data_IF_909824734975
#
_entry.id   IF_909824734975
#
_cell.length_a   1.000
_cell.length_b   1.000
_cell.length_c   1.000
_cell.angle_alpha   90.00
_cell.angle_beta   90.00
_cell.angle_gamma   90.00
#
_symmetry.space_group_name_H-M   'P 1'
#
loop_
_entity.id
_entity.type
_entity.pdbx_description
1 polymer ?
#
# COMPACT_ATOMS: atom_id res chain seq x y z
N UNK A 1 1.10 12.77 16.11
CA UNK A 1 -0.12 11.60 16.84
C UNK A 1 1.21 10.48 17.14
N UNK A 2 1.31 9.68 17.95
CA UNK A 2 1.98 8.48 18.07
C UNK A 2 1.69 7.42 17.50
N UNK A 3 2.52 6.79 16.67
CA UNK A 3 1.95 5.31 16.14
C UNK A 3 1.21 4.41 16.86
N UNK A 4 1.38 4.09 18.20
CA UNK A 4 0.80 3.71 19.12
C UNK A 4 -0.44 3.79 19.56
N UNK A 5 -0.54 4.99 19.99
CA UNK A 5 -1.95 5.56 20.31
C UNK A 5 -3.09 5.75 19.40
N UNK A 6 -2.19 5.72 17.85
CA UNK A 6 -3.23 5.81 16.39
C UNK A 6 -3.81 4.55 16.69
N UNK A 7 -2.88 3.44 16.62
CA UNK A 7 -3.44 2.28 16.60
C UNK A 7 -4.45 2.17 17.86
N UNK A 8 -4.59 2.07 19.33
CA UNK A 8 -5.26 1.90 20.15
C UNK A 8 -6.75 2.97 19.70
N UNK A 9 -6.61 3.92 19.10
CA UNK A 9 -8.15 4.84 18.49
C UNK A 9 -8.22 4.09 17.21
N UNK A 10 -7.77 3.33 16.70
CA UNK A 10 -8.49 2.93 15.25
C UNK A 10 -9.22 1.41 15.90
N UNK A 11 -8.28 0.51 17.12
CA UNK A 11 -8.72 -0.61 17.09
C UNK A 11 -10.51 -0.27 17.75
N UNK A 12 -10.83 0.63 18.54
CA UNK A 12 -12.57 0.99 19.30
C UNK A 12 -13.00 -0.17 19.89
N UNK A 13 -11.72 -0.68 20.47
CA UNK A 13 -12.03 -2.03 21.33
C UNK A 13 -12.19 -3.68 20.80
N UNK A 14 -12.09 -2.98 19.47
CA UNK A 14 -11.79 -4.53 18.32
C UNK A 14 -10.73 -5.37 19.39
N UNK A 15 -10.61 -6.78 19.10
CA UNK A 15 -9.30 -7.27 18.87
C UNK A 15 -8.63 -7.30 17.55
N UNK A 16 -7.38 -6.91 17.58
CA UNK A 16 -6.49 -7.17 16.77
C UNK A 16 -6.69 -7.72 16.00
N UNK A 17 -7.10 -9.21 15.86
CA UNK A 17 -6.95 -10.34 14.89
C UNK A 17 -8.77 -9.89 14.07
N UNK A 18 -9.50 -9.35 14.75
CA UNK A 18 -10.54 -9.24 13.66
C UNK A 18 -10.15 -8.01 12.58
N UNK A 19 -9.15 -6.92 12.91
CA UNK A 19 -8.96 -5.96 11.74
C UNK A 19 -8.31 -6.33 10.58
N UNK A 20 -9.15 -6.20 9.54
CA UNK A 20 -9.00 -6.38 7.78
C UNK A 20 -8.06 -5.11 7.33
N UNK A 21 -8.45 -3.96 8.09
CA UNK A 21 -8.01 -2.38 7.58
C UNK A 21 -7.22 -1.95 8.40
N UNK A 22 -6.51 -0.95 8.32
CA UNK A 22 -5.66 -0.31 9.05
C UNK A 22 -4.73 1.31 8.63
N UNK A 23 -5.36 1.86 9.12
CA UNK A 23 -4.81 3.50 8.55
C UNK A 23 -3.94 3.87 9.96
N UNK A 24 -2.86 4.61 9.25
CA UNK A 24 -2.07 4.70 10.55
C UNK A 24 -1.46 5.95 9.64
N UNK A 25 -1.99 6.90 9.01
CA UNK A 25 -1.31 7.80 8.64
C UNK A 25 -1.28 9.43 8.68
N UNK A 26 -0.36 9.96 8.68
CA UNK A 26 0.48 11.34 9.62
C UNK A 26 0.21 11.15 10.93
N UNK A 27 0.77 9.68 11.30
CA UNK A 27 0.96 9.76 12.52
C UNK A 27 2.55 9.58 12.54
N UNK A 28 3.41 9.48 13.83
CA UNK A 28 4.73 9.96 13.93
C UNK A 28 5.61 8.53 14.54
N UNK A 29 6.07 7.85 13.75
CA UNK A 29 6.77 6.81 14.03
C UNK A 29 8.00 7.13 14.82
N UNK A 30 8.91 6.19 15.95
CA UNK A 30 10.09 6.57 16.62
C UNK A 30 11.02 5.95 15.69
N UNK A 31 11.81 7.03 16.09
CA UNK A 31 13.15 6.58 15.12
C UNK A 31 13.14 5.94 13.48
N UNK A 32 12.10 6.11 12.54
CA UNK A 32 11.39 5.66 12.03
C UNK A 32 11.07 4.49 11.81
N UNK A 33 11.04 3.69 12.73
CA UNK A 33 10.57 2.30 12.95
C UNK A 33 9.13 2.30 13.07
N UNK A 34 8.14 1.28 12.66
CA UNK A 34 7.36 0.56 12.91
C UNK A 34 7.13 0.23 14.38
N UNK A 35 6.05 0.74 15.11
CA UNK A 35 6.05 -0.01 16.75
C UNK A 35 4.21 -0.05 16.81
N UNK A 36 3.79 -1.21 17.76
CA UNK A 36 3.01 -1.29 18.08
C UNK A 36 1.83 -2.38 17.39
N UNK A 37 2.45 -2.42 16.03
CA UNK A 37 2.17 -3.47 14.80
C UNK A 37 2.70 -4.76 15.83
N UNK A 38 1.79 -5.72 16.03
CA UNK A 38 2.07 -7.45 16.33
C UNK A 38 1.55 -8.35 15.42
N UNK A 39 1.75 -9.46 15.78
CA UNK A 39 1.35 -11.20 14.84
C UNK A 39 0.03 -10.88 15.02
N UNK A 40 -0.31 -10.31 16.00
CA UNK A 40 -1.48 -10.25 16.27
C UNK A 40 -2.93 -9.83 15.43
N UNK A 41 -2.55 -9.03 14.22
CA UNK A 41 -3.28 -8.42 13.17
C UNK A 41 -3.38 -9.87 12.27
N UNK A 42 -4.04 -10.84 12.53
CA UNK A 42 -3.86 -12.14 11.57
C UNK A 42 -4.62 -11.95 10.44
N UNK A 43 -5.80 -11.35 10.44
CA UNK A 43 -6.84 -10.80 9.20
C UNK A 43 -6.52 -9.69 8.31
N UNK A 44 -5.67 -8.51 9.34
CA UNK A 44 -5.14 -7.33 8.36
C UNK A 44 -4.69 -7.67 6.57
N UNK A 45 -5.47 -6.94 6.29
CA UNK A 45 -5.92 -7.27 4.14
C UNK A 45 -4.99 -5.77 4.21
N UNK A 46 -5.03 -4.95 4.29
CA UNK A 46 -4.54 -3.42 4.02
C UNK A 46 -3.74 -2.99 5.67
N UNK A 47 -2.96 -2.02 5.13
CA UNK A 47 -1.84 -1.72 5.92
C UNK A 47 -1.87 0.01 5.39
N UNK A 48 -2.20 0.94 6.18
CA UNK A 48 -1.47 2.18 5.27
C UNK A 48 -0.79 3.10 6.20
N UNK A 49 0.42 3.24 5.83
CA UNK A 49 1.33 4.35 6.87
C UNK A 49 1.45 5.42 6.51
N UNK A 50 0.98 6.28 5.60
CA UNK A 50 1.36 7.22 4.77
C UNK A 50 2.24 8.36 5.92
N UNK A 51 3.03 9.12 4.88
CA UNK A 51 3.72 10.30 5.69
C UNK A 51 3.84 10.01 7.28
N UNK A 52 4.79 8.93 7.88
CA UNK A 52 4.65 8.26 9.56
C UNK A 52 6.04 8.59 9.50
N UNK A 53 7.19 8.76 8.67
CA UNK A 53 8.54 9.31 8.63
C UNK A 53 9.56 7.54 8.76
N UNK A 54 8.88 7.07 8.48
CA UNK A 54 9.29 5.17 8.27
C UNK A 54 10.67 5.52 7.73
N UNK A 55 12.12 4.94 8.15
CA UNK A 55 12.87 5.17 7.34
C UNK A 55 13.09 3.15 7.00
N UNK A 56 12.92 2.04 7.82
CA UNK A 56 12.86 0.87 7.59
C UNK A 56 11.50 0.01 7.54
N UNK A 57 11.44 -0.81 6.98
CA UNK A 57 10.46 -1.98 7.20
C UNK A 57 10.80 -3.48 7.97
N UNK A 58 11.72 -2.96 8.22
CA UNK A 58 12.26 -4.23 9.07
C UNK A 58 11.65 -4.62 10.26
N UNK A 59 10.64 -4.07 11.05
CA UNK A 59 10.20 -3.87 12.41
C UNK A 59 9.22 -4.35 11.77
N UNK A 60 8.64 -4.64 10.67
CA UNK A 60 6.70 -5.62 10.34
C UNK A 60 6.76 -6.53 11.11
N UNK A 61 5.85 -7.10 11.68
CA UNK A 61 5.30 -8.44 12.17
C UNK A 61 4.88 -9.13 11.14
N UNK A 62 4.79 -10.66 11.24
CA UNK A 62 4.33 -11.36 10.20
C UNK A 62 2.74 -11.41 9.46
N UNK A 63 2.59 -10.90 8.77
CA UNK A 63 0.84 -10.39 7.96
C UNK A 63 0.80 -11.17 6.86
N UNK A 64 0.23 -12.32 6.96
CA UNK A 64 0.39 -13.71 6.25
C UNK A 64 -0.74 -13.43 5.11
N UNK A 65 -1.81 -12.31 5.71
CA UNK A 65 -3.48 -11.92 4.69
C UNK A 65 -2.95 -10.45 4.28
N UNK A 66 -1.85 -9.70 4.32
CA UNK A 66 -1.53 -8.66 3.70
C UNK A 66 -1.85 -8.46 2.24
N UNK A 67 -2.59 -7.99 1.58
CA UNK A 67 -2.58 -7.79 -0.02
C UNK A 67 -1.87 -6.75 -0.61
N UNK A 68 -2.41 -5.61 0.15
CA UNK A 68 -2.07 -4.31 0.01
C UNK A 68 -1.13 -3.61 0.66
N UNK A 69 -0.44 -2.75 0.95
CA UNK A 69 0.48 -2.12 1.64
C UNK A 69 1.07 -0.69 0.97
N UNK A 70 0.66 0.40 1.63
CA UNK A 70 1.23 1.76 1.45
C UNK A 70 1.84 2.40 2.45
N UNK A 71 3.29 2.79 1.86
CA UNK A 71 4.21 3.25 2.20
C UNK A 71 4.88 4.48 1.91
N UNK A 72 3.84 5.25 1.70
CA UNK A 72 3.87 6.26 0.79
C UNK A 72 4.57 7.74 1.42
N UNK A 73 5.29 8.19 0.54
CA UNK A 73 5.58 10.03 1.74
C UNK A 73 6.52 9.40 2.97
N UNK A 74 7.09 7.75 3.12
CA UNK A 74 8.53 7.95 3.52
C UNK A 74 9.74 8.46 3.60
N UNK A 75 10.62 7.81 4.16
CA UNK A 75 11.96 7.96 3.68
C UNK A 75 13.09 6.58 3.91
N UNK A 76 12.26 5.56 3.33
CA UNK A 76 12.64 4.50 3.24
C UNK A 76 13.81 4.42 1.74
N UNK A 77 14.94 3.52 2.27
CA UNK A 77 16.01 3.63 1.01
C UNK A 77 16.37 2.43 0.87
N UNK A 78 15.94 1.17 1.49
CA UNK A 78 16.22 -0.28 1.40
C UNK A 78 15.61 -0.94 2.30
N UNK A 79 16.07 -1.74 2.58
CA UNK A 79 15.28 -3.42 3.44
C UNK A 79 14.26 -4.03 3.13
N UNK A 80 14.00 -4.09 1.69
CA UNK A 80 12.84 -4.38 1.01
C UNK A 80 13.03 -5.85 1.11
N UNK A 81 13.81 -6.75 1.72
CA UNK A 81 13.85 -8.32 1.51
C UNK A 81 13.16 -8.84 2.54
N UNK A 82 12.46 -8.32 3.92
CA UNK A 82 12.13 -8.25 4.62
C UNK A 82 10.33 -8.81 4.68
N UNK A 83 10.28 -8.01 3.47
CA UNK A 83 8.43 -7.88 2.97
C UNK A 83 8.43 -9.42 2.44
N UNK A 84 9.29 -10.05 1.99
CA UNK A 84 9.13 -11.44 1.37
C UNK A 84 8.79 -12.72 2.37
N UNK A 85 10.15 -12.56 3.76
CA UNK A 85 9.29 -12.75 4.95
C UNK A 85 8.05 -13.02 5.69
N UNK A 86 7.95 -11.12 6.16
CA UNK A 86 6.85 -10.78 6.33
C UNK A 86 5.61 -11.16 5.46
N UNK A 87 4.89 -10.57 4.68
CA UNK A 87 3.82 -10.17 3.85
C UNK A 87 3.90 -11.04 2.48
N UNK A 88 3.76 -12.28 2.51
CA UNK A 88 4.60 -13.32 1.52
C UNK A 88 3.44 -13.64 0.46
N UNK A 89 1.67 -12.78 0.95
CA UNK A 89 0.70 -12.60 -0.16
C UNK A 89 0.58 -11.21 -0.28
N UNK A 90 1.42 -10.53 -0.16
CA UNK A 90 1.37 -8.58 -0.54
C UNK A 90 1.07 -9.18 -2.58
N UNK A 91 0.21 -8.18 -3.02
CA UNK A 91 0.06 -8.26 -4.05
C UNK A 91 0.40 -6.39 -4.82
N UNK A 92 -0.32 -5.89 -3.86
CA UNK A 92 -0.04 -4.15 -4.09
C UNK A 92 1.20 -3.37 -2.94
N UNK A 93 2.05 -2.87 -3.71
CA UNK A 93 3.15 -2.16 -2.66
C UNK A 93 3.15 -0.39 -3.04
N UNK A 94 3.03 0.11 -2.45
CA UNK A 94 3.27 1.87 -2.43
C UNK A 94 4.46 2.35 -1.56
N UNK A 95 5.28 2.76 -2.45
CA UNK A 95 6.53 3.25 -1.96
C UNK A 95 7.05 4.79 -3.14
N UNK A 96 5.78 4.82 -3.50
CA UNK A 96 5.92 6.53 -3.84
C UNK A 96 6.61 6.98 -3.19
N UNK A 97 7.26 8.39 -3.49
CA UNK A 97 8.16 9.70 -2.45
C UNK A 97 9.21 8.97 -1.26
N UNK A 98 9.50 7.75 -1.38
CA UNK A 98 10.92 7.58 -1.01
C UNK A 98 12.19 7.69 -1.31
N UNK A 99 12.80 7.36 -0.91
CA UNK A 99 14.15 7.52 -1.21
C UNK A 99 15.06 6.25 -1.89
N UNK A 100 14.33 5.76 -2.59
CA UNK A 100 14.99 4.64 -3.59
C UNK A 100 15.28 5.28 -5.27
N UNK A 101 16.81 4.67 -4.84
CA UNK A 101 18.21 5.25 -6.02
C UNK A 101 18.24 4.48 -6.98
N UNK A 102 18.14 3.41 -6.62
CA UNK A 102 18.53 2.14 -7.64
C UNK A 102 17.67 0.85 -7.52
N UNK A 103 18.01 0.61 -8.85
CA UNK A 103 17.02 -1.02 -8.61
C UNK A 103 17.84 -2.19 -8.27
N UNK A 104 19.12 -2.10 -7.46
CA UNK A 104 19.26 -2.72 -6.43
C UNK A 104 18.63 -2.87 -4.95
N UNK A 105 17.58 -1.71 -5.15
CA UNK A 105 16.88 -1.56 -3.58
C UNK A 105 15.73 -2.37 -3.98
N UNK A 106 15.48 -2.63 -5.30
CA UNK A 106 13.73 -3.20 -5.17
C UNK A 106 14.16 -4.62 -5.62
N UNK A 107 15.28 -4.97 -6.39
CA UNK A 107 15.69 -6.52 -6.68
C UNK A 107 15.30 -7.31 -5.52
N UNK A 108 15.19 -7.70 -4.42
CA UNK A 108 14.47 -7.77 -3.45
C UNK A 108 13.09 -8.59 -3.97
N UNK A 109 11.96 -7.35 -4.22
CA UNK A 109 10.50 -7.51 -4.54
C UNK A 109 10.81 -8.86 -5.31
N UNK A 110 11.82 -9.21 -5.77
CA UNK A 110 11.77 -9.98 -7.10
C UNK A 110 11.53 -11.97 -6.40
N UNK A 111 11.18 -11.82 -5.15
CA UNK A 111 10.90 -12.84 -3.99
C UNK A 111 9.36 -13.12 -4.00
N UNK A 112 8.91 -11.80 -3.70
CA UNK A 112 7.26 -11.28 -3.64
C UNK A 112 6.66 -12.22 -5.11
N UNK A 113 6.83 -13.47 -5.23
CA UNK A 113 5.80 -14.15 -6.19
C UNK A 113 4.27 -13.44 -6.64
N UNK A 114 3.66 -12.79 -5.63
CA UNK A 114 2.14 -12.69 -5.86
C UNK A 114 2.33 -11.50 -5.84
N UNK A 115 2.98 -10.47 -5.99
CA UNK A 115 3.05 -8.90 -5.98
C UNK A 115 2.80 -8.68 -7.55
N UNK A 116 1.42 -7.97 -8.14
CA UNK A 116 0.81 -7.44 -8.92
C UNK A 116 1.15 -5.97 -9.04
N UNK A 117 0.99 -5.60 -8.52
CA UNK A 117 1.25 -3.70 -8.48
C UNK A 117 2.32 -3.24 -7.91
N UNK A 118 2.92 -2.34 -8.37
CA UNK A 118 3.68 -1.52 -7.32
C UNK A 118 4.04 0.25 -7.87
N UNK A 119 4.25 0.96 -7.18
CA UNK A 119 3.87 2.52 -7.27
C UNK A 119 5.54 2.60 -7.11
N UNK A 120 6.58 3.50 -7.38
CA UNK A 120 7.86 4.16 -7.33
C UNK A 120 7.25 5.59 -7.61
N UNK A 121 6.55 5.87 -7.90
CA UNK A 121 6.66 7.67 -8.19
C UNK A 121 7.39 8.65 -7.33
N UNK A 122 7.75 9.86 -7.90
CA UNK A 122 8.16 10.49 -7.06
C UNK A 122 9.50 9.75 -6.38
N UNK A 123 10.12 9.02 -6.29
CA UNK A 123 11.62 8.34 -5.90
C UNK A 123 12.62 8.78 -7.03
N UNK A 124 13.93 8.52 -6.39
CA UNK A 124 15.10 9.08 -7.46
C UNK A 124 15.02 7.94 -8.58
N UNK A 125 14.96 6.62 -8.16
CA UNK A 125 14.88 5.40 -9.44
C UNK A 125 14.19 5.85 -10.33
N UNK A 126 12.88 6.67 -10.51
CA UNK A 126 12.35 6.74 -12.06
C UNK A 126 12.61 7.54 -12.96
N UNK A 127 13.86 8.72 -12.57
CA UNK A 127 14.77 8.91 -13.23
C UNK A 127 15.70 8.53 -14.18
N UNK A 128 16.05 6.85 -13.95
CA UNK A 128 16.78 6.40 -14.43
C UNK A 128 16.43 6.53 -16.13
N UNK A 129 17.39 6.37 -16.65
CA UNK A 129 17.21 5.83 -18.66
C UNK A 129 16.50 4.29 -18.49
N UNK A 130 15.40 4.49 -19.28
CA UNK A 130 14.55 3.25 -19.53
C UNK A 130 13.62 2.24 -18.34
N UNK A 131 13.64 3.13 -17.01
CA UNK A 131 13.68 2.83 -15.73
C UNK A 131 12.00 1.77 -15.86
N UNK A 132 11.11 2.03 -16.48
CA UNK A 132 10.22 0.92 -16.86
C UNK A 132 10.43 -0.51 -17.25
N UNK A 133 10.99 -0.45 -18.49
CA UNK A 133 11.48 -1.19 -19.32
C UNK A 133 12.80 -2.33 -17.99
N UNK A 134 13.40 -1.37 -17.78
CA UNK A 134 14.12 -2.52 -16.48
C UNK A 134 13.86 -3.29 -14.86
N UNK A 135 12.90 -2.53 -14.82
CA UNK A 135 11.93 -2.80 -13.70
C UNK A 135 11.05 -4.13 -14.08
N UNK A 136 10.42 -3.69 -15.18
CA UNK A 136 9.00 -4.96 -15.82
C UNK A 136 10.92 -6.52 -16.29
N UNK A 137 11.54 -6.00 -16.43
CA UNK A 137 13.09 -6.82 -16.95
C UNK A 137 13.69 -7.76 -15.13
N UNK A 138 13.42 -6.75 -14.38
CA UNK A 138 13.73 -7.20 -13.20
C UNK A 138 12.81 -8.01 -12.36
N UNK A 139 11.50 -8.11 -12.23
CA UNK A 139 10.33 -8.07 -11.84
C UNK A 139 9.06 -8.61 -12.82
N UNK A 140 9.56 -9.62 -13.66
CA UNK A 140 8.53 -9.86 -14.22
C UNK A 140 7.54 -10.55 -13.63
N UNK A 141 7.60 -10.73 -12.64
CA UNK A 141 5.68 -11.10 -12.16
C UNK A 141 5.10 -9.75 -11.98
N UNK A 142 5.54 -8.50 -12.28
CA UNK A 142 4.78 -7.33 -11.74
C UNK A 142 3.89 -7.22 -13.19
N UNK A 143 2.65 -6.96 -13.23
CA UNK A 143 1.75 -6.28 -14.08
C UNK A 143 1.67 -4.72 -14.65
N UNK A 144 1.47 -4.01 -13.02
CA UNK A 144 1.38 -2.59 -13.10
C UNK A 144 2.47 -1.92 -12.69
N UNK A 145 2.86 -1.03 -12.50
CA UNK A 145 4.11 -0.13 -12.67
C UNK A 145 3.27 1.26 -12.49
N UNK A 146 3.74 2.03 -11.55
CA UNK A 146 3.30 3.63 -11.39
C UNK A 146 1.91 3.88 -11.79
N UNK A 147 0.94 2.65 -11.69
CA UNK A 147 -0.08 2.62 -12.27
C UNK A 147 -1.00 2.13 -13.38
N UNK A 148 0.11 1.64 -14.56
CA UNK A 148 0.39 1.57 -16.03
C UNK A 148 0.83 0.08 -16.17
N UNK A 149 0.27 -0.51 -16.88
CA UNK A 149 0.67 -1.91 -17.79
C UNK A 149 2.20 -1.65 -18.57
N UNK A 150 2.68 -2.82 -19.27
CA UNK A 150 3.57 -2.53 -20.25
C UNK A 150 3.40 -1.91 -21.63
N UNK A 151 2.13 -2.14 -22.02
CA UNK A 151 0.93 -1.77 -22.73
C UNK A 151 1.02 -0.30 -22.36
N UNK A 152 0.87 0.65 -21.21
CA UNK A 152 0.29 1.50 -21.08
C UNK A 152 -0.44 1.88 -20.75
N UNK A 153 -1.52 0.57 -20.43
CA UNK A 153 -2.71 0.76 -19.68
C UNK A 153 -3.24 1.24 -18.32
N UNK A 154 -3.72 2.05 -17.96
CA UNK A 154 -4.13 2.34 -16.70
C UNK A 154 -4.87 0.58 -15.96
N UNK A 155 -4.46 0.68 -14.61
CA UNK A 155 -4.82 -0.25 -14.21
C UNK A 155 -6.04 0.02 -13.52
N UNK A 156 -7.11 -1.10 -13.40
CA UNK A 156 -8.31 -1.06 -13.02
C UNK A 156 -8.04 -0.52 -11.31
N UNK A 157 -9.44 -0.16 -11.01
CA UNK A 157 -9.37 0.48 -9.53
C UNK A 157 -9.43 -0.61 -9.09
N UNK A 158 -8.21 -0.64 -8.29
CA UNK A 158 -7.87 -1.83 -7.24
C UNK A 158 -8.99 -1.95 -6.25
N UNK A 159 -10.02 -1.88 -5.96
CA UNK A 159 -10.84 -1.82 -4.99
C UNK A 159 -12.18 -2.77 -6.02
N UNK A 160 -12.19 -2.75 -6.85
CA UNK A 160 -13.47 -3.92 -7.29
C UNK A 160 -12.61 -5.37 -7.26
N UNK A 161 -11.74 -6.16 -7.33
CA UNK A 161 -10.92 -7.18 -7.54
C UNK A 161 -10.45 -7.98 -6.11
N UNK A 162 -10.84 -7.60 -4.66
CA UNK A 162 -10.32 -7.77 -4.01
C UNK A 162 -12.00 -8.79 -3.10
N UNK A 163 -13.03 -8.38 -3.94
CA UNK A 163 -14.62 -9.43 -3.77
C UNK A 163 -14.43 -10.52 -4.77
N UNK A 164 -13.71 -10.55 -5.79
CA UNK A 164 -14.23 -11.47 -6.76
C UNK A 164 -13.67 -13.19 -5.95
N UNK A 165 -12.68 -13.22 -5.35
CA UNK A 165 -12.62 -14.67 -4.96
C UNK A 165 -13.21 -15.14 -4.21
N UNK A 166 -14.08 -15.27 -4.25
CA UNK A 166 -15.24 -15.95 -3.19
C UNK A 166 -16.84 -16.13 -3.28
N UNK A 167 -17.41 -15.63 -4.88
CA UNK A 167 -18.43 -16.19 -4.96
C UNK A 167 -18.13 -17.79 -5.70
N UNK A 168 -18.45 -18.77 -4.65
CA UNK A 168 -18.82 -20.25 -4.77
C UNK A 168 -20.38 -19.42 -5.29
N UNK A 169 -20.49 -20.33 -6.46
CA UNK A 169 -22.19 -20.47 -7.33
C UNK A 169 -22.49 -20.45 -6.27
N UNK A 170 -24.09 -19.51 -6.06
CA UNK A 170 -25.52 -19.57 -6.39
C UNK A 170 -26.12 -18.28 -6.12
N UNK A 171 -27.10 -18.16 -7.23
CA UNK A 171 -28.71 -18.22 -6.93
C UNK A 171 -28.71 -16.46 -7.54
N UNK A 172 -28.97 -16.69 -8.96
CA UNK A 172 -29.37 -15.15 -9.91
C UNK A 172 -30.53 -14.20 -8.67
N UNK A 173 -30.44 -12.72 -8.79
CA UNK A 173 -31.23 -12.11 -8.14
C UNK A 173 -30.67 -10.38 -9.19
N UNK A 174 -31.12 -10.20 -10.11
CA UNK A 174 -31.16 -8.86 -10.59
C UNK A 174 -32.26 -8.13 -9.68
N UNK A 175 -31.59 -7.12 -9.04
CA UNK A 175 -31.83 -5.68 -9.16
C UNK A 175 -30.81 -5.36 -7.83
N UNK A 176 -29.55 -4.61 -8.74
CA UNK A 176 -29.06 -3.27 -7.71
C UNK A 176 -28.31 -2.53 -8.23
N UNK A 177 -28.45 -1.68 -9.71
CA UNK A 177 -28.46 -0.65 -10.86
C UNK A 177 -29.21 1.02 -9.42
N UNK A 178 -28.85 0.92 -8.36
CA UNK A 178 -28.79 2.33 -7.80
C UNK A 178 -28.01 2.44 -6.28
N UNK A 179 -26.79 1.86 -6.15
CA UNK A 179 -26.29 1.97 -4.73
C UNK A 179 -25.04 2.63 -4.87
N UNK A 180 -24.17 2.80 -6.42
CA UNK A 180 -23.21 2.69 -6.95
C UNK A 180 -22.93 4.14 -7.20
N UNK A 181 -24.30 5.12 -6.76
CA UNK A 181 -23.31 6.89 -6.83
C UNK A 181 -23.49 7.56 -5.41
N UNK A 182 -23.76 6.38 -4.21
CA UNK A 182 -23.37 7.38 -3.05
C UNK A 182 -22.05 6.87 -2.22
N UNK A 183 -21.48 6.17 -2.36
CA UNK A 183 -19.92 5.53 -2.22
C UNK A 183 -18.89 6.62 -2.73
N UNK A 184 -19.03 6.96 -4.02
CA UNK A 184 -18.26 7.73 -5.37
C UNK A 184 -18.46 9.22 -4.59
N UNK A 185 -18.62 9.71 -3.75
CA UNK A 185 -18.10 10.66 -3.43
C UNK A 185 -17.34 11.36 -1.91
N UNK A 186 -17.68 10.31 -0.67
CA UNK A 186 -16.66 10.51 -0.05
C UNK A 186 -15.55 10.22 -0.09
N UNK A 187 -14.72 9.22 -1.07
CA UNK A 187 -13.75 9.23 -0.93
C UNK A 187 -12.78 10.26 -2.29
N UNK A 188 -13.54 10.46 -3.39
CA UNK A 188 -13.14 11.48 -4.47
C UNK A 188 -13.46 12.96 -3.70
N UNK A 189 -13.72 13.57 -2.49
CA UNK A 189 -13.14 14.51 -1.68
C UNK A 189 -12.13 14.81 -0.57
N UNK A 190 -11.60 14.05 -0.48
CA UNK A 190 -10.37 13.80 1.06
C UNK A 190 -9.05 13.79 -0.02
N UNK A 191 -9.13 14.24 -1.41
CA UNK A 191 -7.38 14.43 -1.72
C UNK A 191 -7.34 15.70 -2.92
N UNK A 192 -8.42 16.76 -2.88
CA UNK A 192 -8.16 17.69 -3.08
C UNK A 192 -8.52 19.09 -2.55
N UNK A 193 -8.20 18.78 -0.97
CA UNK A 193 -8.09 20.38 -0.04
C UNK A 193 -6.97 20.08 0.74
N UNK A 194 -5.69 20.43 0.46
CA UNK A 194 -4.52 21.38 1.48
C UNK A 194 -3.20 21.57 -0.31
N UNK A 195 -3.75 22.32 -1.41
CA UNK A 195 -2.53 23.06 -1.44
C UNK A 195 -3.42 24.09 -2.19
N UNK A 196 -3.93 25.23 -1.09
CA UNK A 196 -3.72 26.56 -1.30
C UNK A 196 -4.50 27.35 -0.06
N UNK A 197 -3.47 27.90 1.31
CA UNK A 197 -3.23 29.44 1.69
C UNK A 197 -2.35 29.25 2.93
N UNK A 198 -0.74 29.41 2.55
CA UNK A 198 -0.49 30.63 3.25
C UNK A 198 0.63 31.14 1.89
N UNK A 199 0.03 32.57 1.48
CA UNK A 199 0.54 33.49 1.15
C UNK A 199 -0.52 34.24 1.49
N UNK A 200 -0.16 36.01 1.74
CA UNK A 200 -0.85 37.13 2.36
C UNK A 200 -1.64 36.95 3.61
N UNK A 201 -1.00 37.75 4.58
CA UNK A 201 -0.82 38.91 5.08
C UNK A 201 -0.01 38.87 5.84
#
# INVERSE_FOLDING_TARGET
MDMKKRIHLELRNRTPSDVKELVLDNCRSNEGKIEGLTDEFEELEFLSTINVGLTTVAHLPKLNKLKKLELSDNRISGGLEVLAEKCPNLTHLNLSGNKIKDLSTIEPLKELGTLKSLDLFNCEVTNLNEYRDNVFKLLPQLTYLDGYDKDDKEAPDSDAEVYAEGLDDDEEDEDGEQLLQMHNKCTRLMLFFIVDCFCFS
#
